data_IF_915170396894
#
_entry.id   IF_915170396894
#
_cell.length_a   1.000
_cell.length_b   1.000
_cell.length_c   1.000
_cell.angle_alpha   90.00
_cell.angle_beta   90.00
_cell.angle_gamma   90.00
#
_symmetry.space_group_name_H-M   'P 1'
#
loop_
_entity.id
_entity.type
_entity.pdbx_description
1 polymer ?
#
# COMPACT_ATOMS: atom_id res chain seq x y z
N UNK A 1 -38.45 7.24 35.65
CA UNK A 1 -38.57 5.81 35.25
C UNK A 1 -37.98 5.48 33.61
N UNK A 2 -38.75 6.07 32.77
CA UNK A 2 -38.88 5.91 31.58
C UNK A 2 -37.59 6.72 30.76
N UNK A 3 -37.46 7.96 31.43
CA UNK A 3 -36.78 8.73 30.91
C UNK A 3 -34.51 8.46 31.40
N UNK A 4 -34.65 7.55 32.30
CA UNK A 4 -33.38 7.29 32.78
C UNK A 4 -32.93 6.08 31.63
N UNK A 5 -34.03 5.13 31.24
CA UNK A 5 -33.65 4.22 29.97
C UNK A 5 -33.69 4.49 28.57
N UNK A 6 -34.08 5.73 28.34
CA UNK A 6 -34.02 6.40 26.86
C UNK A 6 -32.74 7.08 27.22
N UNK A 7 -32.23 7.90 28.22
CA UNK A 7 -30.54 8.37 28.43
C UNK A 7 -29.57 7.18 28.13
N UNK A 8 -29.89 6.09 28.78
CA UNK A 8 -28.58 4.70 28.91
C UNK A 8 -28.90 4.28 27.39
N UNK A 9 -29.89 4.49 26.57
CA UNK A 9 -30.12 3.86 25.50
C UNK A 9 -29.20 4.79 24.55
N UNK A 10 -29.52 5.81 24.74
CA UNK A 10 -28.78 6.85 23.85
C UNK A 10 -27.42 6.74 24.15
N UNK A 11 -26.77 7.05 25.47
CA UNK A 11 -25.30 7.06 25.76
C UNK A 11 -24.86 5.77 24.92
N UNK A 12 -25.41 5.11 25.19
CA UNK A 12 -24.64 3.49 24.67
C UNK A 12 -24.90 3.47 23.05
N UNK A 13 -25.80 4.27 22.15
CA UNK A 13 -25.73 4.50 20.87
C UNK A 13 -24.63 5.40 20.28
N UNK A 14 -24.33 6.40 21.59
CA UNK A 14 -23.49 7.44 21.67
C UNK A 14 -21.80 7.25 21.54
N UNK A 15 -21.79 5.98 22.03
CA UNK A 15 -20.74 5.06 23.11
C UNK A 15 -20.33 4.39 21.86
N UNK A 16 -21.37 3.32 21.22
CA UNK A 16 -20.89 2.55 19.74
C UNK A 16 -20.37 3.57 18.50
N UNK A 17 -21.11 4.65 18.69
CA UNK A 17 -21.00 5.13 17.34
C UNK A 17 -19.18 5.87 17.56
N UNK A 18 -19.01 6.49 18.62
CA UNK A 18 -17.24 6.92 19.05
C UNK A 18 -16.07 5.80 19.11
N UNK A 19 -17.02 4.55 19.63
CA UNK A 19 -16.34 3.39 19.43
C UNK A 19 -15.69 3.13 17.81
N UNK A 20 -17.08 3.42 17.26
CA UNK A 20 -16.67 2.63 15.85
C UNK A 20 -15.99 4.06 14.95
N UNK A 21 -15.81 4.84 15.70
CA UNK A 21 -15.80 6.33 14.66
C UNK A 21 -13.77 6.09 14.86
N UNK A 22 -13.29 5.60 16.21
CA UNK A 22 -12.37 5.53 16.78
C UNK A 22 -11.50 4.43 16.06
N UNK A 23 -12.33 3.48 15.89
CA UNK A 23 -12.18 1.96 14.96
C UNK A 23 -11.49 2.13 13.73
N UNK A 24 -12.43 2.83 13.13
CA UNK A 24 -12.20 3.75 11.57
C UNK A 24 -10.51 4.68 11.68
N UNK A 25 -10.62 5.48 12.64
CA UNK A 25 -9.50 6.56 12.49
C UNK A 25 -8.07 5.12 12.40
N UNK A 26 -8.23 4.63 13.79
CA UNK A 26 -7.37 3.68 13.90
C UNK A 26 -6.83 2.99 12.67
N UNK A 27 -7.61 2.11 11.48
CA UNK A 27 -7.60 1.31 10.67
C UNK A 27 -6.73 2.49 9.21
N UNK A 28 -7.18 3.83 9.59
CA UNK A 28 -6.83 4.99 8.41
C UNK A 28 -5.52 4.61 8.99
N UNK A 29 -4.98 5.34 9.99
CA UNK A 29 -3.83 5.88 10.93
C UNK A 29 -2.50 4.35 10.43
N UNK A 30 -3.03 3.27 10.74
CA UNK A 30 -1.86 1.90 10.27
C UNK A 30 -2.08 2.32 8.58
N UNK A 31 -2.77 2.25 7.91
CA UNK A 31 -2.94 2.03 6.34
C UNK A 31 -1.97 3.42 6.27
N UNK A 32 -2.35 4.20 6.28
CA UNK A 32 -1.15 5.61 5.81
C UNK A 32 -0.26 5.35 6.14
N UNK A 33 0.30 4.65 7.78
CA UNK A 33 1.77 4.48 8.07
C UNK A 33 2.40 3.62 7.32
N UNK A 34 1.41 2.44 6.99
CA UNK A 34 2.23 1.64 5.84
C UNK A 34 2.39 1.84 4.11
N UNK A 35 1.84 2.80 4.26
CA UNK A 35 1.90 3.74 2.87
C UNK A 35 3.28 4.52 3.30
N UNK A 36 3.17 4.91 3.92
CA UNK A 36 4.40 5.87 4.46
C UNK A 36 5.52 4.92 4.05
N UNK A 37 5.91 3.93 4.62
CA UNK A 37 7.16 2.63 4.04
C UNK A 37 7.33 2.15 3.07
N UNK A 38 6.39 2.83 1.90
CA UNK A 38 6.83 2.33 0.63
C UNK A 38 7.72 2.29 -0.22
N UNK A 39 8.07 3.66 0.08
CA UNK A 39 9.13 4.17 -0.67
C UNK A 39 10.79 3.30 -0.29
N UNK A 40 11.00 3.61 1.09
CA UNK A 40 11.39 2.55 1.56
C UNK A 40 11.91 1.26 1.26
N UNK A 41 10.46 1.02 1.27
CA UNK A 41 10.45 -0.53 0.50
C UNK A 41 11.06 -0.82 -0.66
N UNK A 42 10.57 0.25 -1.88
CA UNK A 42 11.22 0.16 -2.79
C UNK A 42 12.83 0.45 -2.71
N UNK A 43 13.37 1.64 -2.04
CA UNK A 43 15.05 1.66 -1.87
C UNK A 43 15.47 -0.22 -1.56
N UNK A 44 14.59 -0.97 -1.06
CA UNK A 44 15.46 -2.21 -0.20
C UNK A 44 15.22 -2.88 -1.72
N UNK A 45 14.51 -3.22 -2.27
CA UNK A 45 13.61 -4.16 -3.54
C UNK A 45 15.16 -3.41 -4.56
N UNK A 46 15.55 -2.40 -4.95
CA UNK A 46 16.47 -1.57 -5.83
C UNK A 46 17.74 -1.98 -5.08
N UNK A 47 18.24 -2.11 -3.96
CA UNK A 47 19.57 -2.06 -3.20
C UNK A 47 19.51 -3.56 -3.61
N UNK A 48 18.95 -4.88 -3.00
CA UNK A 48 18.71 -6.21 -3.63
C UNK A 48 19.23 -6.19 -4.42
N UNK A 49 18.10 -6.00 -5.75
CA UNK A 49 17.98 -6.24 -7.12
C UNK A 49 19.88 -6.07 -7.51
N UNK A 50 20.27 -4.78 -7.45
CA UNK A 50 21.68 -4.18 -7.69
C UNK A 50 22.63 -5.14 -7.28
N UNK A 51 22.43 -5.72 -6.25
CA UNK A 51 22.97 -7.16 -5.10
C UNK A 51 23.29 -7.71 -5.91
N UNK A 52 22.25 -8.56 -6.93
CA UNK A 52 21.71 -9.98 -7.18
C UNK A 52 21.25 -11.09 -5.93
N UNK A 53 20.71 -10.00 -5.23
CA UNK A 53 19.83 -10.81 -3.73
C UNK A 53 18.45 -11.06 -4.17
N UNK A 54 18.75 -12.11 -5.26
CA UNK A 54 16.53 -11.83 -5.65
C UNK A 54 15.92 -12.60 -4.79
N UNK A 55 16.17 -13.24 -4.14
CA UNK A 55 15.40 -13.73 -3.08
C UNK A 55 14.69 -12.35 -2.21
N UNK A 56 15.47 -11.94 -1.23
CA UNK A 56 15.10 -10.36 -0.86
C UNK A 56 14.04 -9.52 -1.67
N UNK A 57 14.89 -9.35 -2.79
CA UNK A 57 14.27 -8.57 -3.39
C UNK A 57 12.60 -8.77 -3.67
N UNK A 58 12.44 -10.24 -3.93
CA UNK A 58 11.18 -10.83 -4.17
C UNK A 58 10.35 -10.79 -2.96
N UNK A 59 11.11 -10.92 -1.83
CA UNK A 59 10.17 -10.37 -0.77
C UNK A 59 9.84 -8.60 -0.36
N UNK A 60 10.58 -8.36 -0.99
CA UNK A 60 10.91 -6.75 -0.96
C UNK A 60 9.25 -6.35 -2.12
N UNK A 61 9.25 -6.77 -2.88
CA UNK A 61 8.07 -6.65 -4.03
C UNK A 61 6.90 -6.95 -3.75
N UNK A 62 6.93 -8.24 -2.95
CA UNK A 62 5.59 -8.73 -2.29
C UNK A 62 4.70 -7.87 -1.43
N UNK A 63 5.53 -7.08 -0.51
CA UNK A 63 5.83 -6.34 0.47
C UNK A 63 4.92 -4.89 -0.47
N UNK A 64 5.43 -4.77 -1.25
CA UNK A 64 4.97 -3.36 -2.05
C UNK A 64 3.95 -3.87 -2.71
N UNK A 65 3.23 -5.23 -2.95
CA UNK A 65 1.83 -5.15 -3.68
C UNK A 65 1.41 -5.31 -3.04
N UNK A 66 1.52 -5.72 -1.23
CA UNK A 66 0.26 -5.48 -0.12
C UNK A 66 0.31 -3.82 -0.15
N UNK A 67 1.02 -2.84 -0.59
CA UNK A 67 1.36 -1.35 0.18
C UNK A 67 -0.03 -1.00 -1.32
N UNK A 68 0.18 -1.41 -2.59
CA UNK A 68 -0.66 -1.04 -3.29
C UNK A 68 -1.84 -1.39 -3.34
N UNK A 69 -1.94 -2.58 -2.79
CA UNK A 69 -3.58 -2.63 -2.61
C UNK A 69 -4.20 -1.58 -1.11
N UNK A 70 -3.27 -1.51 -0.28
CA UNK A 70 -3.92 -0.36 0.47
C UNK A 70 -4.54 0.94 -0.06
N UNK A 71 -3.48 1.44 -1.02
CA UNK A 71 -3.51 2.41 -1.32
C UNK A 71 -5.15 2.26 -2.76
N UNK A 72 -5.23 1.39 -3.07
CA UNK A 72 -6.56 1.21 -3.83
C UNK A 72 -7.77 1.35 -2.93
N UNK A 73 -7.75 0.46 -1.82
CA UNK A 73 -8.52 0.46 -0.96
C UNK A 73 -8.86 1.86 -0.04
N UNK A 74 -8.02 2.63 -0.05
CA UNK A 74 -7.92 4.16 0.52
C UNK A 74 -8.71 5.19 -0.50
N UNK A 75 -8.43 4.82 -2.09
CA UNK A 75 -8.64 5.50 -2.96
C UNK A 75 -10.29 5.61 -2.94
N UNK A 76 -10.64 3.56 -3.17
CA UNK A 76 -11.93 3.91 -3.04
C UNK A 76 -13.03 5.09 -2.52
N UNK A 77 -12.60 5.61 -1.30
CA UNK A 77 -13.36 6.12 -0.40
C UNK A 77 -13.15 7.82 -0.60
N UNK A 78 -12.16 7.99 -1.68
CA UNK A 78 -11.95 9.56 -1.84
C UNK A 78 -11.38 9.75 -3.19
N UNK A 79 -11.33 8.70 -4.11
CA UNK A 79 -11.05 9.30 -5.54
C UNK A 79 -9.41 10.15 -5.40
N UNK A 80 -8.34 9.92 -5.10
CA UNK A 80 -7.44 10.34 -4.90
C UNK A 80 -6.28 10.02 -5.82
N UNK A 81 -6.37 9.02 -6.83
CA UNK A 81 -5.86 8.62 -7.70
C UNK A 81 -6.31 8.31 -9.17
N UNK A 82 -5.53 8.29 -10.75
CA UNK A 82 -5.70 7.90 -11.49
C UNK A 82 -6.23 6.12 -11.69
N UNK A 83 -6.81 5.61 -11.50
CA UNK A 83 -7.16 4.50 -11.84
C UNK A 83 -5.99 3.56 -12.89
N UNK A 84 -5.50 3.91 -14.20
CA UNK A 84 -5.04 3.49 -15.22
C UNK A 84 -3.85 3.25 -14.80
N UNK A 85 -3.33 4.70 -14.25
CA UNK A 85 -1.78 4.54 -13.90
C UNK A 85 -1.75 3.70 -12.73
N UNK A 86 -2.52 3.16 -11.62
CA UNK A 86 -2.78 2.58 -10.74
C UNK A 86 -2.82 0.87 -11.28
N UNK A 87 -3.37 0.62 -12.25
CA UNK A 87 -3.48 -0.39 -12.98
C UNK A 87 -2.60 -0.93 -14.11
N UNK A 88 -1.75 -0.21 -14.12
CA UNK A 88 -0.30 -0.15 -15.03
C UNK A 88 0.53 -0.52 -13.89
N UNK A 89 0.95 0.03 -13.53
CA UNK A 89 1.79 -0.48 -11.41
C UNK A 89 1.64 -1.76 -10.80
N UNK A 90 0.62 -1.94 -10.97
CA UNK A 90 0.43 -3.05 -10.65
C UNK A 90 0.29 -4.87 -11.59
N UNK A 91 0.25 -4.17 -12.70
CA UNK A 91 0.82 -5.03 -14.02
C UNK A 91 1.98 -5.70 -13.91
N UNK A 92 2.86 -4.07 -13.82
CA UNK A 92 4.01 -4.10 -13.97
C UNK A 92 5.00 -4.82 -12.64
N UNK A 93 4.37 -4.27 -11.60
CA UNK A 93 4.84 -5.13 -10.00
C UNK A 93 4.93 -7.27 -10.38
N UNK A 94 3.15 -7.45 -10.85
CA UNK A 94 2.66 -8.44 -11.18
C UNK A 94 4.12 -9.56 -12.12
N UNK A 95 4.19 -8.85 -12.99
CA UNK A 95 5.29 -9.11 -14.41
C UNK A 95 6.96 -9.28 -13.53
N UNK A 96 6.60 -8.31 -12.65
CA UNK A 96 8.69 -8.71 -11.85
C UNK A 96 8.62 -9.65 -10.97
N UNK A 97 7.33 -9.61 -10.32
CA UNK A 97 7.85 -10.83 -9.60
C UNK A 97 7.19 -12.34 -10.17
N UNK A 98 7.13 -12.50 -10.65
CA UNK A 98 7.19 -13.39 -11.80
C UNK A 98 8.12 -14.12 -12.25
N UNK A 99 8.50 -12.63 -13.16
CA UNK A 99 10.56 -12.36 -13.88
C UNK A 99 11.50 -12.98 -12.81
N UNK A 100 11.27 -12.52 -11.52
CA UNK A 100 12.21 -12.49 -10.64
C UNK A 100 11.87 -14.54 -9.84
N UNK A 101 10.85 -15.08 -9.71
CA UNK A 101 10.51 -15.96 -8.92
C UNK A 101 11.05 -17.11 -10.54
N UNK A 102 10.84 -16.94 -11.55
CA UNK A 102 10.93 -17.92 -12.34
C UNK A 102 12.88 -17.55 -12.30
N UNK A 103 13.69 -16.76 -12.44
CA UNK A 103 15.15 -16.54 -12.43
C UNK A 103 15.45 -17.50 -10.99
N UNK A 104 14.52 -17.38 -9.79
CA UNK A 104 15.07 -18.33 -8.63
C UNK A 104 14.77 -19.39 -8.89
N UNK A 105 13.64 -20.13 -9.63
CA UNK A 105 13.98 -21.18 -9.62
C UNK A 105 14.14 -21.73 -11.05
N UNK A 106 14.93 -21.15 -11.47
CA UNK A 106 16.06 -21.92 -12.85
C UNK A 106 15.37 -21.62 -14.08
N UNK A 107 14.01 -21.38 -13.88
CA UNK A 107 13.11 -21.42 -15.19
C UNK A 107 13.65 -20.57 -16.07
N UNK A 108 13.97 -19.07 -15.73
CA UNK A 108 14.72 -18.18 -16.73
C UNK A 108 16.28 -17.88 -16.21
N UNK A 109 16.63 -18.17 -17.32
CA UNK A 109 18.27 -17.38 -16.66
C UNK A 109 18.70 -16.56 -17.03
N UNK A 110 17.96 -15.22 -17.37
CA UNK A 110 18.31 -13.87 -16.88
C UNK A 110 16.90 -13.13 -16.94
N UNK A 111 17.23 -12.12 -16.16
CA UNK A 111 15.87 -10.76 -15.76
C UNK A 111 16.56 -9.88 -16.18
N UNK A 112 15.79 -8.44 -16.71
CA UNK A 112 16.18 -7.26 -17.31
C UNK A 112 16.13 -6.52 -15.48
N UNK A 113 16.53 -6.56 -14.69
CA UNK A 113 17.13 -5.80 -13.55
C UNK A 113 16.51 -4.14 -13.94
N UNK A 114 17.45 -3.51 -14.79
CA UNK A 114 17.47 -2.60 -15.06
C UNK A 114 15.31 -2.15 -15.43
N UNK A 115 15.12 -2.58 -16.00
CA UNK A 115 13.12 -2.39 -16.12
C UNK A 115 12.46 -3.10 -14.71
N UNK A 116 13.19 -3.52 -13.93
CA UNK A 116 12.52 -3.64 -12.89
C UNK A 116 12.90 -2.55 -11.88
N UNK A 117 13.65 -1.93 -11.89
CA UNK A 117 14.23 -0.67 -11.27
C UNK A 117 14.06 0.58 -11.54
N UNK A 118 13.55 0.59 -13.02
CA UNK A 118 12.23 1.99 -13.61
C UNK A 118 11.43 1.87 -12.85
N UNK A 119 10.53 0.14 -13.38
CA UNK A 119 9.40 0.49 -12.52
C UNK A 119 8.97 0.50 -11.28
N UNK A 120 9.86 0.10 -10.08
CA UNK A 120 10.02 0.52 -8.92
C UNK A 120 10.27 2.18 -8.68
N UNK A 121 11.16 2.72 -9.86
CA UNK A 121 10.85 4.47 -9.31
C UNK A 121 9.94 4.71 -9.71
N UNK A 122 9.05 4.37 -10.91
CA UNK A 122 7.75 5.22 -11.14
C UNK A 122 6.95 4.86 -9.75
N UNK A 123 6.74 3.50 -9.74
CA UNK A 123 6.02 3.37 -8.55
C UNK A 123 6.43 3.65 -7.15
N UNK A 124 7.44 4.61 -6.69
CA UNK A 124 7.97 5.05 -5.66
C UNK A 124 7.59 6.74 -5.92
N UNK A 125 7.85 7.25 -7.46
CA UNK A 125 6.87 8.46 -7.48
C UNK A 125 5.60 8.14 -6.87
N UNK A 126 4.77 7.70 -7.29
CA UNK A 126 3.32 7.51 -7.42
C UNK A 126 3.14 7.47 -6.18
N UNK A 127 3.90 6.47 -4.90
CA UNK A 127 3.41 6.00 -3.38
C UNK A 127 3.52 7.89 -3.08
N UNK A 128 4.50 8.31 -3.66
CA UNK A 128 5.17 10.04 -3.01
C UNK A 128 3.84 10.88 -2.96
N UNK A 129 3.42 11.37 -4.40
CA UNK A 129 2.34 11.79 -5.17
C UNK A 129 1.48 11.35 -3.72
N UNK A 130 0.89 9.53 -3.76
CA UNK A 130 -0.23 9.59 -3.06
C UNK A 130 -0.15 10.11 -2.07
N UNK A 131 0.96 10.00 -0.98
CA UNK A 131 1.10 10.48 0.20
C UNK A 131 0.62 11.93 0.60
N UNK A 132 1.24 12.87 -0.36
CA UNK A 132 0.95 13.84 -0.38
C UNK A 132 -0.37 14.38 -0.35
N UNK A 133 -0.70 13.95 -1.67
CA UNK A 133 -2.69 13.76 -1.55
C UNK A 133 -3.22 13.74 -0.46
N UNK A 134 -2.91 12.54 0.46
CA UNK A 134 -3.26 12.19 1.82
C UNK A 134 -2.95 13.19 2.84
N UNK A 135 -2.31 13.66 3.05
CA UNK A 135 -1.92 14.81 3.83
C UNK A 135 -2.91 16.23 3.68
N UNK A 136 -2.94 16.12 2.58
CA UNK A 136 -3.79 17.69 2.24
C UNK A 136 -5.27 17.56 1.93
N UNK A 137 -5.63 16.11 1.76
CA UNK A 137 -6.88 15.87 2.25
C UNK A 137 -7.00 15.53 3.78
N UNK A 138 -6.49 15.37 4.87
CA UNK A 138 -6.51 14.90 5.93
C UNK A 138 -6.34 16.22 6.86
N UNK A 139 -5.63 17.59 6.29
CA UNK A 139 -5.24 18.54 7.06
C UNK A 139 -6.68 19.57 6.72
#
# INVERSE_FOLDING_TARGET
MFFQIKSQKSINEESNRAIKETKNLLIKLFSISDISKGTKIVEQAQTFLRLNKFESALLRLKDLKEILIYIKHYNTKKNLINLNEYADHVSNISIDLLNINDKIIGKKSTINVSKVISNLEEISTFISDFELKIKDNDS
#
